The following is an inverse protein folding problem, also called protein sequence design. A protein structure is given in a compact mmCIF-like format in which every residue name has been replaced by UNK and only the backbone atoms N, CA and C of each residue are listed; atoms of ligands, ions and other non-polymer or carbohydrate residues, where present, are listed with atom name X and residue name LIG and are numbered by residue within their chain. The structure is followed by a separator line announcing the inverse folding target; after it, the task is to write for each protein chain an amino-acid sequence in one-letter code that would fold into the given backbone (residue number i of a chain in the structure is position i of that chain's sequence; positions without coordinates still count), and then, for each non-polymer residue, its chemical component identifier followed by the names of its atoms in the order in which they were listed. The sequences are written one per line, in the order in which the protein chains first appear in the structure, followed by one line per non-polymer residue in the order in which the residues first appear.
data_IF_745891866870
#
_entry.id   IF_745891866870
#
_cell.length_a   1.000
_cell.length_b   1.000
_cell.length_c   1.000
_cell.angle_alpha   90.00
_cell.angle_beta   90.00
_cell.angle_gamma   90.00
#
_symmetry.space_group_name_H-M   'P 1'
#
loop_
_entity.id
_entity.type
_entity.pdbx_description
1 polymer ?
#
# COMPACT_ATOMS: atom_id res chain seq x y z
N UNK A 1 30.78 -9.17 -12.22
CA UNK A 1 29.54 -7.60 -12.20
C UNK A 1 28.26 -8.08 -11.28
N UNK A 2 28.50 -6.94 -10.60
CA UNK A 2 27.55 -6.86 -8.83
C UNK A 2 25.55 -7.00 -9.61
N UNK A 3 25.06 -8.12 -9.34
CA UNK A 3 24.06 -8.71 -9.14
C UNK A 3 23.37 -7.37 -8.25
N UNK A 4 22.67 -6.22 -8.54
CA UNK A 4 21.96 -5.10 -8.05
C UNK A 4 20.64 -6.12 -8.23
N UNK A 5 20.28 -6.28 -7.24
CA UNK A 5 18.74 -6.79 -6.61
C UNK A 5 18.08 -5.77 -7.06
N UNK A 6 17.51 -5.89 -8.19
CA UNK A 6 16.21 -4.76 -8.58
C UNK A 6 15.26 -4.51 -7.41
N UNK A 7 15.14 -3.43 -7.17
CA UNK A 7 13.78 -3.54 -5.97
C UNK A 7 12.60 -2.99 -6.84
N UNK A 8 12.49 -4.04 -7.88
CA UNK A 8 11.28 -3.68 -9.05
C UNK A 8 10.66 -4.75 -8.69
N UNK A 9 10.19 -5.67 -7.78
CA UNK A 9 9.77 -7.24 -7.42
C UNK A 9 9.15 -6.85 -6.00
N UNK A 10 8.31 -5.63 -5.66
CA UNK A 10 7.93 -5.17 -4.32
C UNK A 10 6.68 -5.04 -5.33
N UNK A 11 5.81 -5.40 -4.12
CA UNK A 11 3.89 -6.09 -5.02
C UNK A 11 3.44 -4.85 -4.64
N UNK A 12 3.24 -4.33 -5.75
CA UNK A 12 2.54 -3.01 -5.19
C UNK A 12 0.53 -3.18 -5.57
N UNK A 13 0.09 -2.43 -4.68
CA UNK A 13 -1.09 -2.87 -4.26
C UNK A 13 -2.22 -1.37 -4.82
N UNK A 14 -3.02 -1.32 -5.04
CA UNK A 14 -4.12 -0.34 -5.62
C UNK A 14 -5.04 -0.15 -4.30
N UNK A 15 -5.30 1.65 -4.17
CA UNK A 15 -5.71 1.24 -3.01
C UNK A 15 -7.49 1.62 -3.40
N UNK A 16 -8.58 1.04 -3.03
CA UNK A 16 -10.05 0.75 -3.36
C UNK A 16 -10.83 2.30 -3.08
N UNK A 17 -9.77 3.33 -2.28
CA UNK A 17 -10.84 4.88 -1.83
C UNK A 17 -10.06 5.33 -2.50
N UNK A 18 -8.66 5.84 -2.82
CA UNK A 18 -7.81 6.97 -3.92
C UNK A 18 -7.13 6.39 -5.14
N UNK A 19 -7.37 4.70 -5.78
CA UNK A 19 -7.36 4.38 -6.81
C UNK A 19 -5.64 4.58 -7.42
N UNK A 20 -5.18 5.02 -6.34
CA UNK A 20 -3.44 5.13 -6.49
C UNK A 20 -2.87 3.76 -6.11
N UNK A 21 -1.78 3.59 -7.47
CA UNK A 21 -0.83 2.11 -7.08
C UNK A 21 -0.05 3.32 -6.14
N UNK A 22 0.05 1.88 -4.92
CA UNK A 22 1.02 2.07 -3.89
C UNK A 22 2.52 1.11 -3.88
N UNK A 23 3.51 1.31 -3.85
CA UNK A 23 4.31 -0.22 -3.70
C UNK A 23 4.48 -0.31 -1.98
N UNK A 24 4.59 -1.35 -1.46
CA UNK A 24 5.20 -2.12 -0.36
C UNK A 24 6.52 -1.27 0.44
N UNK A 25 6.33 -0.64 1.35
CA UNK A 25 7.48 -0.07 1.93
C UNK A 25 7.70 -0.94 3.56
N UNK A 26 9.32 -0.87 3.93
CA UNK A 26 9.66 -1.51 4.79
C UNK A 26 8.86 -1.37 6.56
N UNK A 27 8.23 -0.04 6.35
CA UNK A 27 7.14 -0.15 7.39
C UNK A 27 6.20 -1.24 7.50
N UNK A 28 5.61 -1.80 6.04
CA UNK A 28 4.57 -2.77 6.74
C UNK A 28 5.35 -3.82 6.61
N UNK A 29 6.12 -4.16 6.52
CA UNK A 29 7.10 -5.62 6.78
C UNK A 29 5.91 -6.71 7.68
N UNK A 30 5.22 -5.92 9.13
CA UNK A 30 4.44 -7.28 9.93
C UNK A 30 3.19 -7.12 9.11
N UNK A 31 2.48 -5.69 8.83
CA UNK A 31 1.09 -5.16 8.54
C UNK A 31 1.03 -5.45 7.06
N UNK A 32 1.41 -6.10 6.13
CA UNK A 32 1.31 -5.73 4.80
C UNK A 32 -0.44 -7.08 4.09
N UNK A 33 0.07 -7.78 4.77
CA UNK A 33 -1.31 -8.63 4.47
C UNK A 33 -2.63 -7.96 4.87
N UNK A 34 -2.51 -6.76 5.73
CA UNK A 34 -3.87 -6.26 6.12
C UNK A 34 -3.79 -4.62 5.66
N UNK A 35 -2.74 -4.82 4.96
CA UNK A 35 -2.47 -2.97 4.33
C UNK A 35 -3.02 -3.25 2.75
N UNK A 36 -4.59 -2.20 3.05
CA UNK A 36 -5.46 -2.44 1.38
C UNK A 36 -5.64 -1.13 1.21
N UNK A 37 -4.76 0.20 1.71
CA UNK A 37 -5.46 1.35 1.78
C UNK A 37 -4.19 1.96 1.67
N UNK A 38 -3.75 3.15 0.72
CA UNK A 38 -2.63 3.28 0.73
C UNK A 38 -2.19 4.57 1.86
N UNK A 39 -3.50 5.02 2.55
CA UNK A 39 -3.04 5.84 3.80
C UNK A 39 -4.20 5.28 4.86
N UNK A 40 -3.82 5.73 6.29
CA UNK A 40 -4.85 5.85 7.02
C UNK A 40 -6.08 6.73 6.47
N UNK A 41 -6.07 7.74 6.21
CA UNK A 41 -6.80 8.57 5.50
C UNK A 41 -8.09 7.81 4.87
N UNK A 42 -7.58 7.22 4.11
CA UNK A 42 -8.08 6.35 3.15
C UNK A 42 -8.78 5.26 3.57
N UNK A 43 -8.16 4.39 4.99
CA UNK A 43 -8.98 3.81 5.60
C UNK A 43 -9.94 4.48 5.92
N UNK A 44 -10.08 5.52 7.11
CA UNK A 44 -11.21 6.57 7.75
C UNK A 44 -12.04 7.05 6.65
N UNK A 45 -11.95 7.62 5.35
CA UNK A 45 -12.70 7.57 4.40
C UNK A 45 -13.76 6.61 3.89
N UNK A 46 -13.23 5.52 4.21
CA UNK A 46 -14.25 4.28 3.69
C UNK A 46 -15.23 3.87 4.99
N UNK A 47 -14.67 4.20 6.16
CA UNK A 47 -15.81 4.07 7.52
C UNK A 47 -16.69 5.20 7.37
N UNK A 48 -16.37 6.65 6.55
CA UNK A 48 -17.39 7.95 7.15
C UNK A 48 -17.55 8.09 5.32
N UNK A 49 -18.30 6.83 4.79
CA UNK A 49 -19.22 6.71 3.73
C UNK A 49 -20.58 7.01 4.24
N UNK A 50 -20.85 8.13 5.46
CA UNK A 50 -22.23 8.33 5.75
C UNK A 50 -22.40 9.53 6.33
N UNK A 51 -22.27 10.63 5.56
CA UNK A 51 -23.13 12.19 6.03
C UNK A 51 -21.75 12.81 5.23
#
# INVERSE_FOLDING_TARGET
MARQRKKSDLPQKICPVCHRPFTWRKKWADCWDGVKYCSERCRRRKSDANC
#
